data_IF_444539959379
#
_entry.id   IF_444539959379
#
_cell.length_a   1.000
_cell.length_b   1.000
_cell.length_c   1.000
_cell.angle_alpha   90.00
_cell.angle_beta   90.00
_cell.angle_gamma   90.00
#
_symmetry.space_group_name_H-M   'P 1'
#
loop_
_entity.id
_entity.type
_entity.pdbx_description
1 polymer ?
#
# COMPACT_ATOMS: atom_id res chain seq x y z
N UNK A 1 -21.16 3.65 -5.09
CA UNK A 1 -20.54 2.90 -6.10
C UNK A 1 -20.05 1.86 -5.19
N UNK A 2 -21.01 0.62 -5.41
CA UNK A 2 -20.72 -0.95 -4.94
C UNK A 2 -19.71 -1.14 -5.78
N UNK A 3 -18.56 -2.10 -5.79
CA UNK A 3 -17.36 -2.77 -6.75
C UNK A 3 -17.54 -4.06 -6.96
N UNK A 4 -17.20 -4.68 -7.94
CA UNK A 4 -17.17 -6.15 -8.16
C UNK A 4 -16.82 -6.71 -7.43
N UNK A 5 -16.91 -8.35 -7.12
CA UNK A 5 -16.63 -8.98 -6.32
C UNK A 5 -15.10 -9.67 -6.35
N UNK A 6 -14.77 -9.31 -7.67
CA UNK A 6 -12.72 -9.36 -7.76
C UNK A 6 -12.25 -8.39 -6.91
N UNK A 7 -13.06 -6.95 -6.97
CA UNK A 7 -12.22 -6.00 -6.23
C UNK A 7 -12.45 -6.13 -4.70
N UNK A 8 -13.32 -6.60 -3.87
CA UNK A 8 -13.26 -7.24 -2.66
C UNK A 8 -12.25 -7.74 -2.58
N UNK A 9 -12.34 -8.74 -3.51
CA UNK A 9 -11.32 -9.99 -2.85
C UNK A 9 -10.03 -9.70 -3.31
N UNK A 10 -9.67 -8.52 -4.12
CA UNK A 10 -8.12 -7.88 -4.03
C UNK A 10 -8.51 -7.00 -2.96
N UNK A 11 -9.08 -6.38 -2.76
CA UNK A 11 -8.67 -5.28 -1.44
C UNK A 11 -8.62 -6.17 -0.42
N UNK A 12 -9.52 -7.13 -0.13
CA UNK A 12 -9.52 -7.89 0.81
C UNK A 12 -7.46 -8.31 1.50
N UNK A 13 -7.34 -9.40 0.01
CA UNK A 13 -6.12 -10.33 0.06
C UNK A 13 -4.76 -8.86 0.34
N UNK A 14 -4.76 -7.77 -0.76
CA UNK A 14 -4.24 -6.41 -0.08
C UNK A 14 -3.51 -6.23 1.35
N UNK A 15 -4.61 -6.08 1.58
CA UNK A 15 -4.81 -5.44 3.09
C UNK A 15 -4.22 -6.89 4.06
N UNK A 16 -4.47 -7.93 3.81
CA UNK A 16 -4.32 -8.44 4.85
C UNK A 16 -2.79 -9.50 4.85
N UNK A 17 -2.08 -9.21 3.62
CA UNK A 17 -0.49 -9.26 3.41
C UNK A 17 -0.30 -8.24 3.81
N UNK A 18 -0.61 -6.83 3.67
CA UNK A 18 0.30 -5.96 3.75
C UNK A 18 0.46 -5.58 5.69
N UNK A 19 -0.67 -6.28 6.22
CA UNK A 19 -0.97 -6.33 7.66
C UNK A 19 0.19 -7.61 7.75
N UNK A 20 0.40 -8.77 7.18
CA UNK A 20 1.12 -9.93 7.53
C UNK A 20 2.87 -9.35 7.13
N UNK A 21 2.84 -8.75 6.46
CA UNK A 21 4.11 -8.35 6.30
C UNK A 21 4.66 -7.14 7.61
N UNK A 22 3.86 -5.82 7.56
CA UNK A 22 4.32 -5.78 8.52
C UNK A 22 4.60 -6.17 9.93
N UNK A 23 3.68 -7.05 10.09
CA UNK A 23 3.46 -7.48 11.36
C UNK A 23 4.74 -8.62 11.55
N UNK A 24 5.62 -9.71 10.42
CA UNK A 24 6.39 -10.00 10.37
C UNK A 24 7.63 -9.26 10.99
N UNK A 25 7.88 -7.98 9.90
CA UNK A 25 9.46 -6.71 10.07
C UNK A 25 9.22 -6.44 11.51
N UNK A 26 8.13 -6.09 12.35
CA UNK A 26 7.76 -5.62 13.40
C UNK A 26 8.58 -6.78 14.70
N UNK A 27 7.72 -8.44 14.44
CA UNK A 27 7.93 -9.67 15.58
C UNK A 27 9.71 -9.70 14.93
N UNK A 28 10.35 -9.22 13.60
CA UNK A 28 11.68 -9.31 13.54
C UNK A 28 12.36 -8.55 14.90
N UNK A 29 11.99 -7.13 14.04
CA UNK A 29 12.75 -6.08 15.18
C UNK A 29 12.53 -6.31 16.94
N UNK A 30 11.84 -6.64 17.14
CA UNK A 30 11.20 -7.08 18.88
C UNK A 30 12.30 -8.05 19.05
N UNK A 31 12.03 -9.45 18.18
CA UNK A 31 12.92 -10.64 18.68
C UNK A 31 14.99 -10.11 18.43
N UNK A 32 14.91 -9.31 17.18
CA UNK A 32 16.51 -9.02 16.95
C UNK A 32 16.97 -7.73 18.44
N UNK A 33 16.19 -6.83 19.18
CA UNK A 33 15.99 -6.04 20.23
C UNK A 33 16.18 -7.13 21.62
N UNK A 34 15.39 -8.46 21.27
CA UNK A 34 15.43 -9.01 22.68
C UNK A 34 16.70 -10.01 22.74
N UNK A 35 17.32 -10.43 21.35
CA UNK A 35 18.87 -10.77 21.24
C UNK A 35 19.68 -9.82 21.58
N UNK A 36 19.99 -9.00 21.16
CA UNK A 36 20.74 -7.92 21.78
C UNK A 36 20.70 -7.40 22.98
N UNK A 37 19.72 -7.34 24.20
CA UNK A 37 19.57 -6.97 25.54
C UNK A 37 20.17 -8.79 25.90
N UNK A 38 19.80 -9.64 25.75
CA UNK A 38 20.02 -11.02 25.80
C UNK A 38 21.47 -11.30 25.90
N UNK A 39 22.36 -10.24 24.17
CA UNK A 39 24.00 -9.99 24.27
C UNK A 39 24.60 -9.83 25.41
N UNK A 40 23.82 -8.87 26.59
CA UNK A 40 24.79 -8.16 27.48
C UNK A 40 25.21 -9.26 28.85
N UNK A 41 25.17 -10.53 28.29
CA UNK A 41 25.35 -11.22 29.40
C UNK A 41 25.33 -11.58 30.76
N UNK A 42 24.01 -10.81 30.83
CA UNK A 42 23.96 -10.53 32.41
C UNK A 42 23.38 -11.83 33.55
N UNK A 43 23.49 -12.86 32.74
CA UNK A 43 23.58 -14.32 33.63
C UNK A 43 24.82 -15.33 32.88
N UNK A 44 25.34 -15.92 33.91
CA UNK A 44 26.29 -16.95 33.36
C UNK A 44 25.65 -18.39 33.33
N UNK A 45 24.34 -18.54 33.39
CA UNK A 45 23.30 -19.88 33.58
C UNK A 45 23.62 -20.48 32.66
N UNK A 46 23.03 -22.00 32.14
CA UNK A 46 22.71 -22.54 30.86
C UNK A 46 21.65 -22.14 30.25
N UNK A 47 20.58 -22.04 31.59
CA UNK A 47 19.50 -21.00 30.81
C UNK A 47 19.45 -19.96 30.38
N UNK A 48 19.93 -19.22 30.51
CA UNK A 48 19.66 -17.72 29.89
C UNK A 48 20.81 -17.94 28.80
N UNK A 49 21.37 -18.62 28.07
CA UNK A 49 22.01 -18.79 26.56
C UNK A 49 21.06 -19.48 25.81
N UNK A 50 20.49 -20.91 27.23
CA UNK A 50 19.26 -21.58 26.55
C UNK A 50 18.37 -20.41 25.52
N UNK A 51 17.53 -19.90 26.30
CA UNK A 51 16.81 -18.56 25.81
C UNK A 51 17.32 -17.46 24.66
N UNK A 52 18.17 -17.42 24.94
CA UNK A 52 19.29 -16.71 24.00
C UNK A 52 19.15 -17.11 22.79
N UNK A 53 19.79 -18.77 22.49
CA UNK A 53 19.56 -19.70 20.69
C UNK A 53 18.01 -19.60 20.61
N UNK A 54 17.33 -19.97 21.70
CA UNK A 54 15.93 -19.81 21.32
C UNK A 54 14.84 -18.52 20.49
N UNK A 55 15.43 -16.99 21.02
CA UNK A 55 14.73 -16.16 20.84
C UNK A 55 15.45 -15.52 19.52
N UNK A 56 17.28 -16.51 18.99
CA UNK A 56 17.63 -15.68 17.73
C UNK A 56 16.86 -17.21 16.90
N UNK A 57 16.85 -18.33 16.97
CA UNK A 57 16.38 -19.35 15.93
C UNK A 57 15.06 -19.06 15.68
N UNK A 58 13.85 -18.05 16.36
CA UNK A 58 12.72 -17.35 16.19
C UNK A 58 12.73 -16.77 15.53
N UNK A 59 13.83 -15.51 15.66
CA UNK A 59 14.08 -14.77 14.29
C UNK A 59 14.36 -14.60 13.52
N UNK A 60 15.45 -16.69 13.25
CA UNK A 60 15.63 -16.29 11.58
C UNK A 60 14.38 -17.31 11.54
N UNK A 61 13.81 -18.18 12.41
CA UNK A 61 12.08 -18.73 11.71
C UNK A 61 11.44 -17.80 11.22
N UNK A 62 11.28 -16.18 11.38
CA UNK A 62 10.02 -15.09 11.16
C UNK A 62 11.02 -14.89 9.39
N UNK A 63 12.62 -14.49 9.61
CA UNK A 63 13.09 -14.42 8.23
C UNK A 63 12.75 -15.30 7.40
N UNK A 64 13.00 -16.34 7.82
CA UNK A 64 12.52 -17.39 6.49
C UNK A 64 11.35 -17.58 5.82
N UNK A 65 10.12 -17.58 7.11
CA UNK A 65 8.61 -17.34 6.64
C UNK A 65 8.59 -16.12 5.77
N UNK A 66 8.63 -15.27 5.81
CA UNK A 66 8.88 -13.87 4.95
C UNK A 66 9.44 -14.22 3.74
N UNK A 67 10.60 -14.45 4.06
CA UNK A 67 11.16 -14.77 2.53
C UNK A 67 10.83 -15.75 1.90
N UNK A 68 10.19 -16.88 2.25
CA UNK A 68 9.46 -17.65 1.51
C UNK A 68 8.13 -17.48 1.31
N UNK A 69 7.01 -17.15 1.92
CA UNK A 69 6.00 -16.54 1.79
C UNK A 69 5.70 -15.45 0.75
N UNK A 70 7.29 -14.31 0.90
CA UNK A 70 6.88 -12.70 0.00
C UNK A 70 5.29 -12.14 0.10
N UNK A 71 5.13 -12.06 1.34
CA UNK A 71 3.83 -11.30 1.61
C UNK A 71 3.56 -9.91 1.16
N UNK A 72 4.89 -9.44 0.81
CA UNK A 72 4.79 -8.18 0.12
C UNK A 72 4.85 -7.83 -1.60
N UNK A 73 5.09 -9.06 -2.05
CA UNK A 73 4.54 -9.15 -3.27
C UNK A 73 3.06 -9.53 -3.64
N UNK A 74 2.36 -10.16 -3.10
CA UNK A 74 1.05 -10.64 -3.04
C UNK A 74 1.03 -9.59 -2.31
N UNK A 75 0.61 -8.44 -1.46
CA UNK A 75 -0.08 -7.61 -1.15
C UNK A 75 -0.04 -6.23 -2.27
N UNK A 76 0.85 -6.04 -3.04
CA UNK A 76 1.35 -5.06 -3.93
C UNK A 76 0.59 -5.85 -5.64
N UNK A 77 0.82 -6.88 -5.65
CA UNK A 77 -0.11 -7.29 -7.01
C UNK A 77 -1.44 -7.11 -6.65
N UNK A 78 -2.11 -7.84 -5.78
CA UNK A 78 -3.41 -7.43 -5.02
C UNK A 78 -3.76 -6.55 -5.34
N UNK A 79 -2.91 -5.20 -4.64
CA UNK A 79 -3.73 -3.81 -4.48
C UNK A 79 -3.39 -3.66 -6.10
N UNK A 80 -2.21 -4.09 -6.71
CA UNK A 80 -2.68 -3.16 -8.50
C UNK A 80 -3.95 -3.82 -9.04
N UNK A 81 -4.52 -4.98 -8.85
CA UNK A 81 -5.94 -5.91 -9.33
C UNK A 81 -6.56 -5.32 -8.66
N UNK A 82 -7.21 -4.74 -7.51
CA UNK A 82 -8.33 -4.09 -6.93
C UNK A 82 -8.11 -2.49 -7.85
N UNK A 83 -6.83 -1.95 -7.90
CA UNK A 83 -7.23 -0.85 -8.23
C UNK A 83 -7.84 -0.83 -10.09
N UNK A 84 -6.94 -1.79 -10.50
CA UNK A 84 -7.60 -1.76 -12.07
C UNK A 84 -8.79 -2.47 -12.27
N UNK A 85 -9.53 -3.35 -11.25
CA UNK A 85 -11.17 -3.18 -11.61
C UNK A 85 -11.73 -1.99 -10.85
N UNK A 86 -11.32 -1.24 -10.24
CA UNK A 86 -11.99 0.10 -9.01
C UNK A 86 -11.67 0.77 -10.47
N UNK A 87 -10.60 0.81 -11.89
CA UNK A 87 -10.37 1.94 -12.35
C UNK A 87 -11.64 1.17 -13.83
N UNK A 88 -11.64 0.13 -14.36
CA UNK A 88 -12.85 -0.39 -15.17
C UNK A 88 -13.71 -0.18 -14.48
N UNK A 89 -14.45 -0.27 -13.29
CA UNK A 89 -15.94 -0.20 -12.91
C UNK A 89 -16.00 1.40 -13.13
N UNK A 90 -15.18 2.42 -13.04
CA UNK A 90 -15.54 3.91 -13.01
C UNK A 90 -15.99 4.10 -14.85
N UNK A 91 -14.91 3.68 -15.52
CA UNK A 91 -15.03 3.57 -17.10
C UNK A 91 -16.18 3.19 -17.25
N UNK A 92 -16.84 1.43 -16.90
CA UNK A 92 -18.30 1.29 -17.17
C UNK A 92 -19.26 2.16 -16.76
N UNK A 93 -19.21 2.43 -15.42
CA UNK A 93 -20.31 3.28 -15.08
C UNK A 93 -20.74 4.74 -16.05
N UNK A 94 -19.25 5.25 -16.08
CA UNK A 94 -19.50 6.14 -16.94
C UNK A 94 -19.80 6.70 -18.46
N UNK A 95 -19.85 5.51 -19.13
CA UNK A 95 -19.72 5.08 -20.26
C UNK A 95 -18.41 5.96 -21.16
N UNK A 96 -17.67 5.99 -20.42
CA UNK A 96 -16.11 5.71 -20.90
C UNK A 96 -15.59 4.65 -21.69
N UNK A 97 -14.97 5.27 -22.96
CA UNK A 97 -14.31 4.50 -23.97
C UNK A 97 -13.17 3.23 -22.71
N UNK A 98 -13.28 1.97 -22.95
CA UNK A 98 -14.01 0.88 -24.37
C UNK A 98 -16.30 0.33 -23.78
N UNK A 99 -16.61 1.86 -22.84
CA UNK A 99 -17.99 1.22 -22.92
C UNK A 99 -18.66 2.47 -23.36
N UNK A 100 -18.31 2.96 -24.16
CA UNK A 100 -19.26 4.08 -24.46
C UNK A 100 -20.79 3.51 -25.65
N UNK A 101 -20.53 2.24 -25.88
CA UNK A 101 -21.65 1.62 -26.23
C UNK A 101 -23.00 1.98 -26.04
N UNK A 102 -24.15 2.08 -27.09
CA UNK A 102 -25.24 2.73 -27.07
C UNK A 102 -26.01 1.24 -26.60
N UNK A 103 -25.89 0.32 -26.78
CA UNK A 103 -26.45 -0.99 -25.92
C UNK A 103 -25.78 -1.70 -24.67
N UNK A 104 -26.30 -1.30 -23.24
CA UNK A 104 -25.67 -1.83 -22.65
C UNK A 104 -25.40 -3.35 -22.48
N UNK A 105 -25.96 -4.12 -23.34
CA UNK A 105 -25.51 -5.59 -23.64
C UNK A 105 -23.68 -5.46 -23.72
N UNK A 106 -24.00 -5.20 -24.74
CA UNK A 106 -22.44 -4.81 -25.67
C UNK A 106 -21.30 -4.01 -24.81
N UNK A 107 -21.52 -3.25 -23.79
CA UNK A 107 -21.06 -2.51 -22.67
C UNK A 107 -20.55 -3.72 -21.51
N UNK A 108 -21.62 -4.39 -21.76
CA UNK A 108 -21.26 -5.40 -20.13
C UNK A 108 -20.53 -6.63 -20.78
N UNK A 109 -20.56 -7.08 -21.99
CA UNK A 109 -19.85 -8.71 -22.57
C UNK A 109 -18.30 -7.63 -22.52
N UNK A 110 -17.76 -6.10 -22.78
CA UNK A 110 -16.63 -5.95 -23.40
C UNK A 110 -16.30 -5.62 -22.06
N UNK A 111 -16.95 -5.64 -21.08
CA UNK A 111 -16.60 -5.31 -19.57
C UNK A 111 -16.54 -6.44 -18.76
N UNK A 112 -17.36 -7.70 -19.08
CA UNK A 112 -17.13 -8.81 -18.68
C UNK A 112 -15.50 -9.38 -19.50
N UNK A 113 -15.21 -9.13 -20.51
CA UNK A 113 -14.18 -9.33 -21.42
C UNK A 113 -12.89 -8.83 -20.37
N UNK A 114 -12.25 -7.94 -20.54
CA UNK A 114 -11.49 -7.30 -19.89
C UNK A 114 -11.56 -7.50 -18.68
N UNK A 115 -12.37 -7.85 -17.38
CA UNK A 115 -12.93 -8.12 -16.28
C UNK A 115 -11.59 -9.53 -16.29
N UNK A 116 -11.78 -10.69 -17.14
CA UNK A 116 -11.38 -11.79 -17.38
C UNK A 116 -9.90 -12.04 -17.65
N UNK A 117 -9.38 -11.19 -18.93
CA UNK A 117 -8.41 -10.47 -19.24
C UNK A 117 -7.21 -10.28 -17.98
N UNK A 118 -8.26 -9.17 -16.96
CA UNK A 118 -7.16 -8.97 -15.89
C UNK A 118 -7.11 -10.19 -14.94
N UNK A 119 -8.07 -10.91 -14.70
CA UNK A 119 -7.95 -11.90 -13.51
C UNK A 119 -7.22 -13.46 -14.15
N UNK A 120 -7.15 -13.46 -15.47
CA UNK A 120 -5.99 -14.06 -16.29
C UNK A 120 -4.71 -13.57 -15.88
N UNK A 121 -4.12 -12.66 -16.13
CA UNK A 121 -3.00 -11.73 -16.21
C UNK A 121 -2.95 -12.19 -14.74
N UNK A 122 -3.50 -11.91 -13.63
CA UNK A 122 -3.46 -12.23 -12.07
C UNK A 122 -3.56 -13.58 -11.66
N UNK A 123 -3.67 -14.97 -12.54
CA UNK A 123 -4.15 -16.25 -11.51
C UNK A 123 -3.38 -16.58 -10.48
N UNK A 124 -2.04 -16.08 -10.93
CA UNK A 124 -0.95 -16.13 -9.85
C UNK A 124 -1.59 -15.82 -8.37
N UNK A 125 -2.63 -15.29 -8.66
CA UNK A 125 -2.83 -14.48 -6.74
C UNK A 125 -4.28 -15.54 -7.03
N UNK A 126 -4.39 -16.50 -7.62
CA UNK A 126 -5.89 -17.23 -7.09
C UNK A 126 -5.75 -17.95 -5.84
N UNK A 127 -4.93 -18.41 -4.68
CA UNK A 127 -4.70 -19.21 -3.85
C UNK A 127 -5.05 -17.72 -2.81
N UNK A 128 -4.60 -16.45 -3.09
CA UNK A 128 -5.26 -15.25 -1.99
C UNK A 128 -6.06 -14.70 -2.35
N UNK A 129 -6.72 -15.08 -3.43
CA UNK A 129 -8.17 -14.37 -3.24
C UNK A 129 -9.89 -15.32 -3.17
N UNK A 130 -8.73 -16.69 -2.54
CA UNK A 130 -9.99 -17.75 -2.17
C UNK A 130 -11.38 -17.68 -1.16
N UNK A 131 -10.67 -16.57 -0.13
CA UNK A 131 -11.37 -16.43 0.86
C UNK A 131 -12.32 -15.71 0.90
N UNK A 132 -13.23 -15.19 -0.44
CA UNK A 132 -14.17 -13.94 -0.63
C UNK A 132 -14.97 -14.67 -1.64
N UNK A 133 -16.30 -13.74 -1.54
CA UNK A 133 -17.63 -14.07 -1.71
C UNK A 133 -17.81 -14.07 -3.55
N UNK A 134 -16.92 -14.96 -4.13
CA UNK A 134 -17.51 -15.59 -5.74
C UNK A 134 -18.01 -15.61 -6.17
N UNK A 135 -19.52 -15.67 -5.29
CA UNK A 135 -20.94 -15.61 -6.08
C UNK A 135 -21.28 -14.04 -6.08
N UNK A 136 -20.27 -13.00 -5.63
CA UNK A 136 -20.56 -11.67 -5.51
C UNK A 136 -20.83 -11.48 -7.33
N UNK A 137 -21.86 -10.58 -7.51
CA UNK A 137 -21.92 -10.00 -9.06
C UNK A 137 -21.00 -9.65 -9.26
N UNK A 138 -20.22 -9.57 -10.99
CA UNK A 138 -19.25 -8.75 -11.08
C UNK A 138 -19.73 -7.12 -11.95
N UNK A 139 -20.90 -7.27 -12.40
CA UNK A 139 -21.47 -6.06 -12.82
C UNK A 139 -22.67 -5.48 -11.63
N UNK A 140 -22.61 -4.93 -10.49
CA UNK A 140 -23.73 -4.72 -9.68
C UNK A 140 -25.07 -3.76 -10.38
N UNK A 141 -25.79 -3.72 -9.58
CA UNK A 141 -27.25 -3.18 -10.13
C UNK A 141 -27.03 -1.14 -9.74
N UNK A 142 -25.53 -1.32 -8.86
CA UNK A 142 -25.69 0.39 -8.89
C UNK A 142 -24.85 1.32 -9.98
N UNK A 143 -23.58 0.11 -10.33
CA UNK A 143 -23.05 0.71 -11.76
C UNK A 143 -23.82 0.98 -13.11
N UNK A 144 -24.97 -0.36 -12.88
CA UNK A 144 -25.98 -0.03 -13.79
C UNK A 144 -27.22 1.06 -14.03
N UNK A 145 -27.39 1.42 -12.63
CA UNK A 145 -28.64 2.89 -12.75
C UNK A 145 -27.03 4.14 -12.91
N UNK A 146 -25.95 3.85 -12.58
CA UNK A 146 -25.49 5.68 -12.42
C UNK A 146 -25.23 4.98 -14.15
N UNK A 147 -24.44 3.81 -14.83
CA UNK A 147 -24.78 4.17 -16.30
C UNK A 147 -26.07 4.65 -16.96
N UNK A 148 -26.89 4.35 -16.70
CA UNK A 148 -28.16 5.13 -17.24
C UNK A 148 -29.00 5.86 -17.01
N UNK A 149 -27.70 6.93 -16.22
CA UNK A 149 -28.70 8.01 -15.57
C UNK A 149 -28.26 9.19 -17.09
N UNK A 150 -28.66 9.84 -17.09
CA UNK A 150 -27.77 11.31 -18.04
C UNK A 150 -26.78 11.47 -17.46
N UNK A 151 -26.26 12.22 -18.62
CA UNK A 151 -24.82 12.56 -18.17
C UNK A 151 -24.05 13.75 -17.45
N UNK A 152 -25.14 14.48 -17.22
CA UNK A 152 -24.94 15.42 -16.16
C UNK A 152 -24.71 14.93 -15.12
N UNK A 153 -25.74 14.07 -14.39
CA UNK A 153 -25.93 13.59 -13.01
C UNK A 153 -24.29 12.31 -12.70
N UNK A 154 -24.45 11.34 -13.85
CA UNK A 154 -22.96 10.69 -14.29
C UNK A 154 -21.66 11.70 -13.83
N UNK A 155 -22.01 12.72 -14.25
CA UNK A 155 -20.50 13.60 -14.09
C UNK A 155 -20.91 14.18 -13.12
N UNK A 156 -21.37 14.84 -12.36
CA UNK A 156 -21.83 15.47 -10.63
C UNK A 156 -21.23 14.63 -9.60
N UNK A 157 -21.81 12.95 -10.32
CA UNK A 157 -21.41 11.68 -9.51
C UNK A 157 -19.54 11.61 -9.43
N UNK A 158 -19.32 11.63 -10.72
CA UNK A 158 -17.88 11.30 -10.69
C UNK A 158 -16.84 12.23 -9.99
N UNK A 159 -17.34 13.56 -10.01
CA UNK A 159 -16.87 14.55 -9.63
C UNK A 159 -16.11 14.53 -8.11
N UNK A 160 -17.70 13.83 -7.45
CA UNK A 160 -18.60 14.39 -6.03
C UNK A 160 -17.46 13.17 -5.60
N UNK A 161 -18.05 11.66 -6.23
CA UNK A 161 -17.79 10.71 -5.29
C UNK A 161 -16.30 9.54 -5.99
N UNK A 162 -15.56 10.33 -6.47
CA UNK A 162 -14.28 10.21 -7.37
C UNK A 162 -13.57 10.59 -7.63
N UNK A 163 -13.04 11.79 -8.43
CA UNK A 163 -12.52 12.85 -8.16
C UNK A 163 -11.92 14.06 -7.01
N UNK A 164 -13.17 14.17 -6.44
CA UNK A 164 -12.96 14.91 -4.82
C UNK A 164 -12.62 13.81 -3.86
N UNK A 165 -13.32 12.95 -3.98
CA UNK A 165 -12.79 11.82 -3.06
C UNK A 165 -11.38 11.36 -2.94
N UNK A 166 -10.88 10.85 -4.07
CA UNK A 166 -9.86 10.14 -4.27
C UNK A 166 -8.39 11.58 -4.19
N UNK A 167 -8.49 12.69 -4.30
CA UNK A 167 -7.83 13.78 -4.46
C UNK A 167 -7.44 14.28 -2.62
N UNK A 168 -8.73 14.20 -2.10
CA UNK A 168 -8.97 14.51 -0.38
C UNK A 168 -8.03 12.98 0.32
N UNK A 169 -8.44 12.19 -0.49
CA UNK A 169 -7.19 10.63 0.09
C UNK A 169 -5.74 10.88 0.01
N UNK A 170 -5.51 11.22 -1.21
CA UNK A 170 -4.37 11.49 -1.89
C UNK A 170 -3.56 12.44 -0.77
N UNK A 171 -4.26 13.99 -0.97
CA UNK A 171 -3.97 14.70 -0.01
C UNK A 171 -3.62 14.63 1.67
N UNK A 172 -4.57 13.73 2.42
CA UNK A 172 -4.35 13.11 3.53
C UNK A 172 -3.01 12.33 3.61
N UNK A 173 -3.31 11.21 2.63
CA UNK A 173 -1.88 10.09 2.67
C UNK A 173 -0.79 11.77 2.51
N UNK A 174 -0.81 12.09 1.68
CA UNK A 174 0.92 13.21 1.48
C UNK A 174 1.10 13.72 2.84
N UNK A 175 0.42 14.40 3.41
CA UNK A 175 0.60 15.58 4.49
C UNK A 175 1.36 14.20 6.03
N UNK A 176 0.29 13.37 5.88
CA UNK A 176 0.86 11.86 6.82
C UNK A 176 1.85 11.43 7.28
N UNK A 177 2.16 11.18 5.51
CA UNK A 177 3.39 10.73 5.30
C UNK A 177 4.75 11.51 5.50
N UNK A 178 4.48 13.16 5.36
CA UNK A 178 5.29 13.99 5.58
C UNK A 178 5.38 13.96 6.77
N UNK A 179 4.44 13.83 7.62
CA UNK A 179 4.58 14.38 9.17
C UNK A 179 5.75 13.31 9.64
N UNK A 180 4.98 11.88 8.78
CA UNK A 180 5.88 10.73 9.76
C UNK A 180 7.28 10.47 9.57
N UNK A 181 7.71 11.29 7.78
CA UNK A 181 8.86 11.22 7.59
C UNK A 181 9.85 12.08 8.49
N UNK A 182 9.09 13.53 9.25
CA UNK A 182 9.99 14.33 10.62
C UNK A 182 9.81 13.69 11.25
N UNK A 183 9.26 12.82 11.87
CA UNK A 183 9.06 12.31 12.99
C UNK A 183 10.14 11.22 13.38
N UNK A 184 10.06 10.21 12.08
CA UNK A 184 11.14 9.12 12.26
C UNK A 184 12.57 9.90 12.22
N UNK A 185 12.94 10.63 11.06
CA UNK A 185 14.02 11.56 11.16
C UNK A 185 13.86 11.82 12.93
N UNK A 186 13.74 12.90 13.04
CA UNK A 186 13.36 13.41 14.31
C UNK A 186 14.31 11.88 15.45
N UNK A 187 13.62 10.81 15.64
CA UNK A 187 13.75 9.16 16.21
C UNK A 187 15.10 8.94 16.02
N UNK A 188 15.39 9.08 14.41
CA UNK A 188 17.32 8.34 14.18
C UNK A 188 18.00 9.25 14.74
N UNK A 189 17.64 10.64 14.62
CA UNK A 189 18.93 12.03 15.29
C UNK A 189 19.07 11.57 16.49
N UNK A 190 17.98 11.20 17.27
CA UNK A 190 18.17 10.65 18.92
C UNK A 190 18.47 9.62 19.48
N UNK A 191 18.04 8.59 18.52
CA UNK A 191 18.77 7.19 18.75
C UNK A 191 20.23 7.49 18.48
N UNK A 192 21.18 8.37 17.22
CA UNK A 192 22.23 8.33 17.20
C UNK A 192 22.65 9.60 18.08
N UNK A 193 22.03 10.52 18.72
CA UNK A 193 22.91 11.41 19.96
C UNK A 193 22.80 10.25 21.27
N UNK A 194 21.54 9.66 21.50
CA UNK A 194 22.14 9.11 22.57
C UNK A 194 23.34 7.95 22.59
N UNK A 195 23.21 7.08 21.68
CA UNK A 195 24.32 6.24 21.40
C UNK A 195 25.96 6.63 21.49
N UNK A 196 26.24 8.22 20.65
CA UNK A 196 27.05 9.22 20.71
C UNK A 196 27.39 9.32 22.27
N UNK A 197 26.25 9.91 23.17
CA UNK A 197 26.63 10.10 24.32
C UNK A 197 27.11 8.63 24.93
N UNK A 198 26.77 7.21 24.99
CA UNK A 198 27.19 6.43 25.88
C UNK A 198 28.81 6.24 25.28
N UNK A 199 29.10 6.38 24.07
CA UNK A 199 30.28 6.52 23.45
C UNK A 199 31.55 7.27 23.92
N UNK A 200 31.18 8.78 24.21
CA UNK A 200 31.54 9.77 25.45
C UNK A 200 31.88 9.41 26.72
N UNK A 201 30.96 9.17 27.20
CA UNK A 201 31.06 8.51 28.42
C UNK A 201 31.91 7.03 28.98
N UNK A 202 31.81 6.43 28.15
CA UNK A 202 33.10 5.15 27.84
C UNK A 202 34.47 6.07 27.96
N UNK A 203 34.18 6.86 27.01
CA UNK A 203 36.15 7.19 27.52
C UNK A 203 36.53 8.12 28.35
N UNK A 204 35.88 8.71 29.10
CA UNK A 204 35.57 9.39 30.48
C UNK A 204 35.61 8.29 31.30
N UNK A 205 34.95 6.83 31.34
CA UNK A 205 35.11 5.95 32.30
C UNK A 205 35.23 4.48 31.83
N UNK A 206 36.00 4.13 31.31
CA UNK A 206 36.34 3.04 30.84
C UNK A 206 35.85 1.60 31.53
N UNK A 207 35.72 1.77 32.93
CA UNK A 207 35.62 0.67 33.77
C UNK A 207 34.36 0.54 34.03
N UNK A 208 33.24 1.54 34.04
CA UNK A 208 32.02 1.06 34.28
C UNK A 208 31.44 0.06 33.09
N UNK A 209 30.92 -0.77 33.62
CA UNK A 209 30.11 -2.05 33.33
C UNK A 209 28.85 -1.91 32.69
N UNK A 210 28.55 -2.48 31.85
CA UNK A 210 27.03 -2.67 31.53
C UNK A 210 26.05 -1.06 30.64
N UNK A 211 27.13 -1.25 29.78
CA UNK A 211 26.37 0.09 28.60
C UNK A 211 25.42 -0.87 27.57
N UNK A 212 24.58 -0.86 27.51
CA UNK A 212 23.54 -0.97 26.44
C UNK A 212 24.08 -0.84 24.92
N UNK A 213 24.96 -0.65 24.53
CA UNK A 213 25.39 -0.32 23.34
C UNK A 213 24.78 -1.25 22.17
N UNK A 214 24.21 -2.80 22.36
CA UNK A 214 24.22 -3.44 21.70
C UNK A 214 22.40 -3.08 21.32
N UNK A 215 21.83 -3.35 22.36
CA UNK A 215 20.25 -2.49 22.31
C UNK A 215 19.88 -1.23 21.03
N UNK A 216 21.10 -0.09 21.53
CA UNK A 216 20.66 0.74 20.97
C UNK A 216 21.08 0.96 19.53
N UNK A 217 21.85 -0.03 19.18
CA UNK A 217 22.34 0.21 17.40
C UNK A 217 21.33 -0.89 16.72
N UNK A 218 20.78 -2.17 18.20
CA UNK A 218 19.46 -2.61 17.08
C UNK A 218 18.43 -1.87 16.69
N UNK A 219 18.08 -0.74 18.05
CA UNK A 219 17.26 0.25 17.80
C UNK A 219 17.07 1.20 16.87
N UNK A 220 18.47 2.03 16.54
CA UNK A 220 18.63 2.55 15.52
C UNK A 220 19.07 1.67 14.11
N UNK A 221 19.30 1.02 14.23
CA UNK A 221 18.94 -0.08 12.35
C UNK A 221 17.22 -0.81 12.28
N UNK A 222 16.92 -0.47 13.67
CA UNK A 222 15.64 -0.95 13.37
C UNK A 222 14.39 0.49 12.67
N UNK A 223 14.91 1.61 13.21
CA UNK A 223 14.70 3.08 13.16
C UNK A 223 14.89 2.86 11.57
N UNK A 224 15.91 2.89 11.21
CA UNK A 224 16.47 3.08 9.68
C UNK A 224 15.63 2.17 8.74
N UNK A 225 15.74 1.08 9.10
CA UNK A 225 14.72 0.18 8.88
C UNK A 225 13.91 0.33 7.88
N UNK A 226 12.76 0.31 9.49
CA UNK A 226 11.25 1.18 9.17
C UNK A 226 10.91 2.23 8.35
N UNK A 227 12.17 3.18 8.30
CA UNK A 227 11.93 4.07 7.37
C UNK A 227 12.26 3.84 6.19
N UNK A 228 12.91 3.08 5.73
CA UNK A 228 13.64 2.34 4.37
C UNK A 228 12.09 1.50 3.69
N UNK A 229 11.62 0.83 4.47
CA UNK A 229 10.42 -0.10 4.70
C UNK A 229 9.10 0.88 4.06
N UNK A 230 8.79 1.94 4.52
CA UNK A 230 7.57 2.64 4.62
C UNK A 230 7.98 3.86 4.15
N UNK A 231 9.05 4.41 3.17
CA UNK A 231 9.44 5.23 2.25
C UNK A 231 8.49 6.47 2.54
N UNK A 232 8.53 7.31 3.09
CA UNK A 232 7.33 8.20 3.71
C UNK A 232 8.09 9.34 2.90
N UNK A 233 9.24 9.39 2.84
CA UNK A 233 9.58 10.88 1.52
C UNK A 233 9.01 10.75 0.41
N UNK A 234 9.71 9.24 0.09
CA UNK A 234 9.07 9.22 -1.23
C UNK A 234 6.97 8.76 -1.89
N UNK A 235 6.67 8.71 -1.07
CA UNK A 235 5.66 8.16 -1.07
C UNK A 235 4.43 9.83 -0.65
N UNK A 236 5.40 10.69 0.38
CA UNK A 236 4.73 11.93 0.53
C UNK A 236 5.17 12.76 -0.89
N UNK A 237 5.78 12.64 -1.94
CA UNK A 237 6.01 13.36 -2.72
C UNK A 237 5.35 12.90 -4.12
N UNK A 238 5.13 11.06 -4.39
CA UNK A 238 4.32 10.67 -4.70
C UNK A 238 2.34 11.09 -5.18
N UNK A 239 2.32 11.15 -3.59
CA UNK A 239 0.63 11.63 -3.74
C UNK A 239 0.93 13.06 -3.73
N UNK A 240 1.10 13.91 -3.29
CA UNK A 240 1.10 15.26 -3.17
C UNK A 240 1.31 15.81 -5.07
N UNK A 241 2.05 15.36 -5.98
CA UNK A 241 2.16 15.09 -7.23
C UNK A 241 0.95 14.37 -7.87
N UNK A 242 0.36 13.57 -7.82
CA UNK A 242 -0.90 12.60 -8.24
C UNK A 242 -2.01 13.96 -7.49
N UNK A 243 -2.50 14.31 -6.56
CA UNK A 243 -3.13 15.23 -5.99
C UNK A 243 -3.71 16.14 -6.89
N UNK A 244 -2.26 17.16 -7.22
CA UNK A 244 -2.26 17.70 -8.30
C UNK A 244 -2.70 17.41 -9.77
N UNK A 245 -2.30 16.41 -10.34
CA UNK A 245 -2.80 15.62 -11.32
C UNK A 245 -4.06 15.34 -11.33
N UNK A 246 -4.48 15.22 -10.01
CA UNK A 246 -6.18 14.45 -10.44
C UNK A 246 -7.27 16.06 -10.11
N UNK A 247 -6.36 17.10 -10.01
CA UNK A 247 -6.98 18.69 -9.83
C UNK A 247 -7.47 19.33 -10.95
N UNK A 248 -6.35 18.73 -11.92
CA UNK A 248 -6.50 19.19 -13.11
C UNK A 248 -6.94 18.56 -13.92
N UNK A 249 -7.89 17.03 -13.63
CA UNK A 249 -8.68 16.36 -14.66
C UNK A 249 -9.70 16.76 -13.72
N UNK A 250 -10.29 17.10 -12.59
CA UNK A 250 -11.61 17.97 -12.23
C UNK A 250 -12.08 18.64 -13.16
N UNK A 251 -11.02 19.74 -13.68
CA UNK A 251 -11.17 21.07 -14.72
C UNK A 251 -11.80 20.31 -16.15
N UNK A 252 -10.75 19.43 -16.79
CA UNK A 252 -11.45 18.93 -17.88
C UNK A 252 -12.94 18.24 -17.94
N UNK A 253 -13.09 16.81 -16.90
CA UNK A 253 -14.49 16.70 -16.41
C UNK A 253 -15.10 18.04 -16.26
N UNK A 254 -15.49 19.14 -16.01
CA UNK A 254 -16.27 20.47 -15.56
C UNK A 254 -16.16 20.63 -17.00
N UNK A 255 -15.53 20.95 -17.65
CA UNK A 255 -15.62 21.53 -19.04
C UNK A 255 -15.85 20.90 -20.18
N UNK A 256 -16.13 19.48 -20.16
CA UNK A 256 -16.74 18.29 -21.06
C UNK A 256 -18.21 18.49 -21.08
N UNK A 257 -18.46 19.07 -22.77
CA UNK A 257 -19.82 19.42 -22.62
C UNK A 257 -20.59 18.33 -23.31
N UNK A 258 -20.02 17.28 -24.35
CA UNK A 258 -20.30 16.13 -25.32
C UNK A 258 -20.00 14.95 -24.56
N UNK A 259 -20.68 13.73 -24.51
CA UNK A 259 -20.34 12.22 -23.93
C UNK A 259 -19.21 11.95 -24.55
N UNK A 260 -18.75 12.38 -25.79
CA UNK A 260 -17.55 11.74 -26.43
C UNK A 260 -16.62 12.40 -25.02
N UNK A 261 -16.31 13.86 -25.00
CA UNK A 261 -15.69 14.46 -24.23
C UNK A 261 -15.39 14.41 -22.86
N UNK A 262 -16.56 13.99 -22.44
CA UNK A 262 -16.97 13.50 -21.33
C UNK A 262 -16.29 11.65 -20.83
N UNK A 263 -16.26 11.05 -21.79
CA UNK A 263 -15.48 9.81 -22.02
C UNK A 263 -14.26 10.30 -22.00
N UNK A 264 -13.97 10.98 -22.64
CA UNK A 264 -12.38 10.96 -22.88
C UNK A 264 -11.33 11.31 -21.29
N UNK A 265 -12.36 12.89 -20.91
CA UNK A 265 -12.01 13.22 -19.37
C UNK A 265 -11.68 12.51 -18.61
N UNK A 266 -13.04 11.40 -18.61
CA UNK A 266 -13.13 10.23 -17.34
C UNK A 266 -11.65 9.64 -17.72
N UNK A 267 -11.06 9.04 -18.79
CA UNK A 267 -10.12 8.24 -19.62
C UNK A 267 -9.22 8.73 -18.82
N UNK A 268 -8.54 9.94 -19.34
CA UNK A 268 -7.59 10.78 -18.67
C UNK A 268 -7.35 11.15 -16.99
N UNK A 269 -8.67 11.06 -16.28
CA UNK A 269 -8.49 11.12 -14.65
C UNK A 269 -8.16 9.61 -14.16
N UNK A 270 -8.81 8.39 -15.16
CA UNK A 270 -8.32 7.14 -14.64
C UNK A 270 -7.44 6.96 -14.80
N UNK A 271 -6.83 7.34 -15.97
CA UNK A 271 -5.09 7.10 -16.45
C UNK A 271 -4.21 7.27 -15.57
N UNK A 272 -4.64 8.97 -14.94
CA UNK A 272 -3.96 9.52 -13.85
C UNK A 272 -3.50 8.83 -12.59
N UNK A 273 -5.16 7.82 -12.28
CA UNK A 273 -4.99 7.75 -10.85
C UNK A 273 -4.00 6.26 -11.18
N UNK A 274 -4.12 5.64 -12.51
CA UNK A 274 -3.54 4.56 -12.56
C UNK A 274 -1.70 4.25 -12.83
N UNK A 275 -1.20 5.56 -12.94
CA UNK A 275 -0.10 6.37 -13.25
C UNK A 275 0.96 6.02 -12.32
N UNK A 276 0.16 6.44 -11.15
CA UNK A 276 1.09 6.22 -9.93
C UNK A 276 1.09 5.19 -9.50
N UNK A 277 -0.24 4.41 -9.45
CA UNK A 277 -0.10 2.75 -9.44
C UNK A 277 0.81 2.22 -10.20
N UNK A 278 1.35 2.25 -11.39
CA UNK A 278 1.77 1.66 -11.90
C UNK A 278 3.37 2.09 -12.12
N UNK A 279 3.65 3.44 -11.39
CA UNK A 279 4.97 3.82 -11.53
C UNK A 279 5.58 3.65 -9.87
N UNK A 280 4.43 3.02 -8.79
CA UNK A 280 5.20 2.31 -7.72
C UNK A 280 5.45 0.89 -7.94
N UNK A 281 4.37 0.40 -9.24
CA UNK A 281 4.87 -1.13 -9.46
C UNK A 281 6.29 -1.09 -9.69
N UNK A 282 6.62 -0.02 -11.05
CA UNK A 282 8.07 -0.16 -11.61
C UNK A 282 8.72 0.25 -10.50
N UNK A 283 8.96 0.66 -9.32
CA UNK A 283 10.13 1.20 -8.67
C UNK A 283 10.68 0.14 -7.55
N UNK A 284 9.55 -1.22 -7.76
CA UNK A 284 9.35 -2.54 -7.15
C UNK A 284 10.84 -3.55 -7.61
N UNK A 285 11.12 -3.46 -9.47
CA UNK A 285 11.28 -4.27 -10.08
C UNK A 285 12.59 -3.62 -10.36
N UNK A 286 13.26 -2.62 -9.99
CA UNK A 286 14.59 -2.14 -9.73
C UNK A 286 15.07 -2.47 -9.12
#
# INVERSE_FOLDING_TARGET
>A
MKYPGLYNSADVASNEQQATFLRLIRAEYVLLFLASVLSLDLSSSKAYFGVYAAVFLCSMGVLIFRSVTKPEQVWYQARALAESVKTLTWRFAMRAQPFDDARAADARADFRKLMEDILDSNRHLGSALSGTDSASPQTTDEMMSIRDSPRKERKDLYLQRRICDQRKWYEKKARSNKRSAKVWMGLGIFAYALGFSFIVVRIADPAMPGWPTEPLIVIAASLIGWTQIKKFNELASAYTLTAHEIGLTADLITDANSDEAFSAAVNEAELAFSREHTQWVARQNN
#
